data_IF_299960087910
#
_entry.id   IF_299960087910
#
_cell.length_a   1.000
_cell.length_b   1.000
_cell.length_c   1.000
_cell.angle_alpha   90.00
_cell.angle_beta   90.00
_cell.angle_gamma   90.00
#
_symmetry.space_group_name_H-M   'P 1'
#
loop_
_entity.id
_entity.type
_entity.pdbx_description
1 polymer ?
#
# COMPACT_ATOMS: atom_id res chain seq x y z
N UNK A 1 -16.18 -3.80 -22.00
CA UNK A 1 -15.58 -3.44 -21.12
C UNK A 1 -13.84 -4.33 -21.52
N UNK A 2 -13.46 -3.38 -21.78
CA UNK A 2 -12.06 -4.22 -22.21
C UNK A 2 -10.92 -4.92 -21.16
N UNK A 3 -10.76 -6.15 -21.32
CA UNK A 3 -10.06 -6.74 -20.06
C UNK A 3 -8.56 -6.15 -20.34
N UNK A 4 -7.97 -5.09 -21.09
CA UNK A 4 -6.49 -5.04 -21.16
C UNK A 4 -6.63 -2.99 -20.30
N UNK A 5 -7.98 -2.83 -20.13
CA UNK A 5 -8.32 -1.34 -19.85
C UNK A 5 -8.39 -1.38 -18.19
N UNK A 6 -9.11 -2.71 -17.71
CA UNK A 6 -9.38 -3.10 -16.19
C UNK A 6 -7.83 -3.51 -15.51
N UNK A 7 -7.06 -3.96 -16.16
CA UNK A 7 -5.82 -3.93 -16.26
C UNK A 7 -5.11 -3.25 -16.15
N UNK A 8 -4.92 -2.26 -17.08
CA UNK A 8 -3.46 -0.69 -16.35
C UNK A 8 -4.41 -0.31 -15.66
N UNK A 9 -5.74 0.33 -15.20
CA UNK A 9 -6.22 0.99 -14.63
C UNK A 9 -5.93 0.51 -13.33
N UNK A 10 -6.32 -0.61 -13.05
CA UNK A 10 -6.30 -1.52 -11.33
C UNK A 10 -4.61 -1.40 -11.40
N UNK A 11 -3.73 -1.71 -11.95
CA UNK A 11 -2.20 -1.40 -12.34
C UNK A 11 -1.58 0.05 -11.58
N UNK A 12 -2.02 0.63 -12.43
CA UNK A 12 -2.06 1.92 -12.09
C UNK A 12 -2.61 2.72 -10.82
N UNK A 13 -3.27 2.05 -10.51
CA UNK A 13 -4.20 2.51 -9.31
C UNK A 13 -3.57 1.83 -8.08
N UNK A 14 -3.09 0.66 -8.27
CA UNK A 14 -2.01 0.06 -6.60
C UNK A 14 -0.82 0.46 -6.99
N UNK A 15 -0.38 0.90 -7.81
CA UNK A 15 1.08 1.70 -7.93
C UNK A 15 0.97 3.21 -7.25
N UNK A 16 0.46 3.65 -7.32
CA UNK A 16 0.25 4.77 -7.04
C UNK A 16 -0.22 5.36 -5.60
N UNK A 17 -0.96 4.05 -5.32
CA UNK A 17 -1.40 4.07 -3.73
C UNK A 17 -0.10 2.86 -3.15
N UNK A 18 0.67 2.31 -3.41
CA UNK A 18 2.18 1.78 -2.72
C UNK A 18 3.21 3.01 -2.50
N UNK A 19 2.92 4.09 -3.69
CA UNK A 19 4.28 5.16 -3.62
C UNK A 19 3.13 5.60 -2.25
N UNK A 20 2.45 6.39 -2.67
CA UNK A 20 1.51 7.24 -1.49
C UNK A 20 1.99 6.91 0.05
N UNK A 21 1.82 5.40 0.06
CA UNK A 21 1.27 5.13 1.44
C UNK A 21 3.50 4.48 1.81
N UNK A 22 4.37 4.54 0.84
CA UNK A 22 5.63 4.86 1.44
C UNK A 22 6.12 6.02 1.99
N UNK A 23 5.34 6.96 1.19
CA UNK A 23 5.85 8.18 1.12
C UNK A 23 5.10 8.35 2.27
N UNK A 24 3.98 8.53 2.80
CA UNK A 24 3.40 9.03 4.28
C UNK A 24 4.01 8.23 5.12
N UNK A 25 4.25 7.30 4.72
CA UNK A 25 4.93 6.41 6.44
C UNK A 25 6.40 7.08 6.69
N UNK A 26 7.00 7.29 5.17
CA UNK A 26 8.07 7.73 5.83
C UNK A 26 7.94 9.42 6.41
N UNK A 27 7.44 9.85 5.81
CA UNK A 27 7.12 11.13 6.37
C UNK A 27 6.54 11.14 8.05
N UNK A 28 5.34 10.08 8.17
CA UNK A 28 5.38 9.48 10.07
C UNK A 28 6.44 9.49 10.63
N UNK A 29 7.44 8.62 9.92
CA UNK A 29 8.61 8.19 10.68
C UNK A 29 9.17 9.96 10.91
N UNK A 30 9.39 10.38 9.79
CA UNK A 30 10.32 11.94 10.43
C UNK A 30 9.73 12.84 11.16
N UNK A 31 8.10 12.43 11.89
CA UNK A 31 7.79 12.83 12.63
C UNK A 31 7.06 12.59 14.22
N UNK A 32 8.32 11.23 14.26
CA UNK A 32 8.10 9.98 15.31
C UNK A 32 6.70 9.53 15.27
N UNK A 33 6.12 9.00 14.54
CA UNK A 33 4.88 8.64 14.39
C UNK A 33 5.37 6.90 14.16
N UNK A 34 6.44 6.43 14.61
CA UNK A 34 6.82 5.21 14.73
C UNK A 34 5.88 4.06 15.73
N UNK A 35 5.05 4.65 16.49
CA UNK A 35 4.71 3.63 17.59
C UNK A 35 3.04 3.38 16.78
N UNK A 36 2.51 4.24 15.99
CA UNK A 36 1.38 3.82 15.34
C UNK A 36 1.47 2.50 14.49
N UNK A 37 2.27 2.15 13.96
CA UNK A 37 2.58 1.20 12.91
C UNK A 37 2.86 0.12 13.83
N UNK A 38 1.92 -0.79 13.94
CA UNK A 38 2.15 -1.97 14.98
C UNK A 38 2.97 -2.85 13.88
N UNK A 39 3.26 -2.87 12.91
CA UNK A 39 4.31 -3.86 11.65
C UNK A 39 5.64 -3.48 11.79
N UNK A 40 5.53 -2.02 11.89
CA UNK A 40 7.27 -1.11 11.83
C UNK A 40 7.12 -1.09 13.06
N UNK A 41 6.69 -1.15 14.46
CA UNK A 41 7.04 -0.76 15.60
C UNK A 41 8.05 -2.12 16.20
N UNK A 42 8.03 -2.77 15.99
CA UNK A 42 8.97 -4.57 16.33
C UNK A 42 10.43 -4.43 15.32
N UNK A 43 10.47 -3.51 14.59
CA UNK A 43 11.26 -3.21 13.41
C UNK A 43 12.61 -2.63 13.78
N UNK A 44 13.87 -2.44 13.31
CA UNK A 44 14.97 -1.52 13.43
C UNK A 44 14.41 -0.74 12.60
N UNK A 45 14.70 0.55 12.92
CA UNK A 45 14.12 1.55 12.22
C UNK A 45 14.70 1.56 10.39
N UNK A 46 16.19 0.85 10.40
CA UNK A 46 17.07 0.90 8.82
C UNK A 46 16.21 -0.25 8.10
N UNK A 47 15.07 -1.02 8.44
CA UNK A 47 14.23 -1.99 7.58
C UNK A 47 12.78 -1.80 7.91
N UNK A 48 12.40 -0.17 7.79
CA UNK A 48 11.25 -0.16 7.74
C UNK A 48 10.89 -0.28 6.14
N UNK A 49 11.71 1.15 4.90
CA UNK A 49 12.09 1.16 4.20
C UNK A 49 11.97 -0.25 3.24
N UNK A 50 12.95 -1.01 3.31
CA UNK A 50 12.78 -1.95 2.61
C UNK A 50 11.81 -3.52 2.81
N UNK A 51 11.16 -3.21 4.28
CA UNK A 51 9.93 -4.17 4.31
C UNK A 51 8.93 -3.45 3.88
N UNK A 52 8.89 -2.30 4.35
CA UNK A 52 7.72 -1.48 3.20
C UNK A 52 7.72 -1.83 1.73
N UNK A 53 8.76 -1.99 0.89
CA UNK A 53 9.03 -1.99 -0.33
C UNK A 53 8.31 -3.29 -0.81
N UNK A 54 8.85 -4.65 -0.21
CA UNK A 54 9.22 -5.95 -0.18
C UNK A 54 7.28 -5.83 -0.08
N UNK A 55 6.58 -5.57 0.97
CA UNK A 55 5.38 -5.56 1.23
C UNK A 55 4.61 -5.16 0.24
N UNK A 56 4.66 -3.69 -0.42
CA UNK A 56 3.85 -3.39 -1.56
C UNK A 56 4.14 -3.99 -2.97
N UNK A 57 5.18 -4.78 -2.77
CA UNK A 57 5.42 -5.23 -4.37
C UNK A 57 4.98 -6.85 -4.10
N UNK A 58 5.10 -7.63 -3.49
CA UNK A 58 4.11 -8.59 -3.11
C UNK A 58 2.84 -8.28 -3.01
N UNK A 59 2.20 -7.14 -2.73
CA UNK A 59 0.46 -6.78 -2.88
C UNK A 59 0.31 -6.37 -4.45
N UNK A 60 1.05 -5.98 -5.21
CA UNK A 60 0.96 -5.88 -6.26
C UNK A 60 0.83 -7.10 -7.10
N UNK A 61 1.93 -7.72 -7.06
CA UNK A 61 1.95 -9.29 -7.86
C UNK A 61 1.14 -9.73 -7.35
N UNK A 62 0.42 -9.94 -6.89
CA UNK A 62 -0.77 -10.59 -5.85
C UNK A 62 -2.05 -10.37 -6.49
N UNK A 63 -2.29 -9.27 -6.49
CA UNK A 63 -3.34 -8.53 -7.16
C UNK A 63 -3.39 -8.90 -8.61
N UNK A 64 -1.88 -8.37 -9.34
CA UNK A 64 -1.77 -9.00 -10.74
C UNK A 64 -2.21 -10.43 -10.99
N UNK A 65 -1.80 -11.20 -10.43
CA UNK A 65 -2.28 -12.85 -10.07
C UNK A 65 -3.48 -13.33 -10.51
N UNK A 66 -4.07 -12.11 -8.84
CA UNK A 66 -5.72 -12.54 -8.95
C UNK A 66 -6.63 -12.37 -10.49
N UNK A 67 -6.04 -10.85 -10.78
CA UNK A 67 -6.97 -10.59 -11.86
C UNK A 67 -6.53 -11.13 -13.21
N UNK A 68 -5.48 -11.99 -13.21
CA UNK A 68 -5.20 -12.81 -14.77
C UNK A 68 -6.06 -13.95 -13.86
N UNK A 69 -6.19 -14.71 -13.16
CA UNK A 69 -7.25 -15.54 -12.94
C UNK A 69 -9.00 -15.02 -12.69
N UNK A 70 -8.88 -13.90 -13.26
CA UNK A 70 -10.32 -12.99 -13.40
C UNK A 70 -11.27 -13.00 -11.81
N UNK A 71 -10.58 -13.13 -10.73
CA UNK A 71 -10.93 -12.54 -9.41
C UNK A 71 -11.09 -11.62 -9.08
N UNK A 72 -12.00 -10.48 -9.74
CA UNK A 72 -11.99 -9.05 -9.42
C UNK A 72 -12.22 -8.78 -7.93
N UNK A 73 -12.95 -9.39 -7.12
CA UNK A 73 -13.53 -9.01 -6.06
C UNK A 73 -12.70 -8.83 -4.88
N UNK A 74 -11.91 -10.23 -5.23
CA UNK A 74 -10.62 -9.74 -4.17
C UNK A 74 -9.45 -8.67 -4.52
N UNK A 75 -9.57 -8.51 -5.95
CA UNK A 75 -8.55 -6.97 -5.99
C UNK A 75 -9.08 -5.75 -5.47
N UNK A 76 -10.58 -6.12 -5.95
CA UNK A 76 -11.50 -4.65 -4.90
C UNK A 76 -11.03 -4.54 -3.92
N UNK A 77 -11.00 -6.09 -2.87
CA UNK A 77 -10.83 -5.84 -1.83
C UNK A 77 -9.15 -5.97 -0.81
N UNK A 78 -8.43 -5.81 -1.74
CA UNK A 78 -7.19 -5.41 -1.49
C UNK A 78 -6.46 -4.20 -1.91
N UNK A 79 -7.10 -4.04 -3.16
CA UNK A 79 -7.01 -2.39 -3.46
C UNK A 79 -8.08 -1.31 -2.04
N UNK A 80 -8.66 -1.71 -1.75
CA UNK A 80 -9.63 -0.77 -0.57
C UNK A 80 -9.03 -0.94 0.54
N UNK A 81 -8.31 -2.11 0.70
CA UNK A 81 -7.69 -2.24 1.76
C UNK A 81 -5.83 -1.05 2.15
N UNK A 82 -5.35 -0.93 1.06
CA UNK A 82 -4.84 -0.25 0.51
C UNK A 82 -4.88 1.42 0.49
N UNK A 83 -5.78 1.38 0.34
CA UNK A 83 -6.01 2.81 0.11
C UNK A 83 -6.50 3.62 1.81
N UNK A 84 -7.02 2.37 2.35
CA UNK A 84 -7.40 2.69 3.62
C UNK A 84 -6.44 2.55 4.69
N UNK A 85 -5.22 1.86 4.51
CA UNK A 85 -3.90 2.10 4.83
C UNK A 85 -3.39 3.42 4.61
N UNK A 86 -3.18 4.13 3.49
CA UNK A 86 -2.99 5.24 2.81
C UNK A 86 -3.43 6.56 3.46
N UNK A 87 -5.20 6.48 3.89
CA UNK A 87 -6.08 7.53 4.48
C UNK A 87 -5.36 7.56 6.13
N UNK A 88 -5.37 6.31 6.90
CA UNK A 88 -4.92 6.03 7.52
C UNK A 88 -3.67 7.37 7.90
N UNK A 89 -2.64 6.68 7.20
CA UNK A 89 -1.49 7.45 7.38
C UNK A 89 -1.17 9.25 6.70
N UNK A 90 -2.75 9.55 6.12
CA UNK A 90 -2.37 10.43 5.85
C UNK A 90 -2.82 11.28 6.96
N UNK A 91 -4.16 10.65 7.44
CA UNK A 91 -5.09 11.58 8.77
C UNK A 91 -3.88 11.47 9.84
N UNK A 92 -3.20 10.58 10.21
CA UNK A 92 -2.17 10.68 11.37
C UNK A 92 -1.05 11.86 10.87
N UNK A 93 -0.70 11.77 9.46
CA UNK A 93 -0.18 13.11 9.48
C UNK A 93 -0.15 14.73 10.00
N UNK A 94 -1.60 14.50 9.24
CA UNK A 94 -2.80 15.59 9.36
C UNK A 94 -2.84 16.08 10.61
N UNK A 95 -3.01 15.45 11.52
CA UNK A 95 -4.12 14.99 12.61
C UNK A 95 -2.24 15.72 14.03
N UNK A 96 -0.92 15.78 13.86
CA UNK A 96 0.49 16.09 14.06
C UNK A 96 1.02 17.65 13.37
#
# INVERSE_FOLDING_TARGET
>A
MNRNYIFSITFMSLTSSALLDVITTFIGLEHGLTEANPFLSSLPPYLFFPVMIILKITIIGLSLILLRRGRIIEVLILSSMMIFVVLNNLFLILLH
#
